data_IF_125999888253
#
_entry.id   IF_125999888253
#
_cell.length_a   1.000
_cell.length_b   1.000
_cell.length_c   1.000
_cell.angle_alpha   90.00
_cell.angle_beta   90.00
_cell.angle_gamma   90.00
#
_symmetry.space_group_name_H-M   'P 1'
#
loop_
_entity.id
_entity.type
_entity.pdbx_description
1 polymer ?
#
# COMPACT_ATOMS: atom_id res chain seq x y z
N UNK A 1 36.01 30.27 -21.09
CA UNK A 1 35.43 30.72 -20.19
C UNK A 1 35.04 30.16 -18.58
N UNK A 2 35.86 30.47 -17.51
CA UNK A 2 36.20 30.09 -16.28
C UNK A 2 34.63 29.87 -15.73
N UNK A 3 34.55 28.59 -15.30
CA UNK A 3 33.60 28.80 -14.50
C UNK A 3 33.80 28.80 -12.69
N UNK A 4 32.75 29.65 -12.52
CA UNK A 4 33.14 30.62 -11.39
C UNK A 4 33.35 29.73 -10.26
N UNK A 5 33.77 29.71 -9.16
CA UNK A 5 34.01 28.89 -7.94
C UNK A 5 32.13 28.67 -7.03
N UNK A 6 31.34 29.77 -7.31
CA UNK A 6 30.29 29.64 -7.12
C UNK A 6 29.65 28.82 -7.38
N UNK A 7 29.61 28.08 -8.59
CA UNK A 7 29.07 26.82 -9.35
C UNK A 7 29.54 25.39 -9.00
N UNK A 8 31.04 25.57 -8.46
CA UNK A 8 31.29 24.31 -8.00
C UNK A 8 30.88 23.87 -6.12
N UNK A 9 30.13 24.94 -5.97
CA UNK A 9 29.51 24.61 -4.36
C UNK A 9 27.93 24.18 -4.40
N UNK A 10 27.71 24.18 -5.39
CA UNK A 10 26.03 23.33 -5.18
C UNK A 10 25.76 21.85 -5.66
N UNK A 11 27.47 21.03 -5.94
CA UNK A 11 27.21 19.83 -6.51
C UNK A 11 27.33 18.74 -5.46
N UNK A 12 27.60 19.27 -4.16
CA UNK A 12 28.45 18.58 -2.84
C UNK A 12 27.26 18.04 -2.31
N UNK A 13 26.06 18.69 -1.74
CA UNK A 13 25.10 18.34 -0.98
C UNK A 13 24.33 17.00 -0.55
N UNK A 14 24.30 16.01 -1.59
CA UNK A 14 23.51 15.02 -1.72
C UNK A 14 24.09 13.52 -1.24
N UNK A 15 25.48 13.79 -0.78
CA UNK A 15 26.39 12.60 -0.13
C UNK A 15 26.13 11.99 0.74
N UNK A 16 25.94 12.90 2.24
CA UNK A 16 26.04 12.20 3.27
C UNK A 16 24.99 11.99 3.93
N UNK A 17 24.10 11.24 3.48
CA UNK A 17 22.58 10.74 4.35
C UNK A 17 22.94 9.37 4.07
N UNK A 18 22.87 8.39 3.25
CA UNK A 18 23.30 7.26 3.07
C UNK A 18 24.28 7.02 4.54
N UNK A 19 25.59 7.50 4.57
CA UNK A 19 26.39 6.86 4.83
C UNK A 19 26.17 7.22 6.61
N UNK A 20 25.44 8.16 7.07
CA UNK A 20 24.50 8.56 8.57
C UNK A 20 23.31 7.10 8.61
N UNK A 21 22.62 6.70 7.81
CA UNK A 21 21.49 5.96 7.97
C UNK A 21 22.51 4.70 8.09
N UNK A 22 23.04 4.13 7.03
CA UNK A 22 24.01 2.72 7.94
C UNK A 22 25.04 2.79 8.99
N UNK A 23 25.17 4.03 9.06
CA UNK A 23 26.15 3.79 10.47
C UNK A 23 25.10 3.75 11.59
N UNK A 24 23.50 4.22 11.69
CA UNK A 24 22.90 4.14 12.57
C UNK A 24 21.68 3.11 13.08
N UNK A 25 21.63 2.30 11.83
CA UNK A 25 21.13 1.00 11.92
C UNK A 25 22.26 -0.64 12.06
N UNK A 26 21.60 -1.23 13.12
CA UNK A 26 22.26 -2.49 12.61
C UNK A 26 22.11 -3.15 11.57
N UNK A 27 23.03 -3.73 11.01
CA UNK A 27 23.52 -4.64 10.06
C UNK A 27 22.10 -5.50 9.45
N UNK A 28 21.69 -5.94 8.61
CA UNK A 28 20.66 -6.46 7.98
C UNK A 28 20.80 -8.06 7.96
N UNK A 29 21.67 -8.47 8.45
CA UNK A 29 22.28 -9.92 8.56
C UNK A 29 20.98 -10.08 9.59
N UNK A 30 20.15 -11.53 9.00
CA UNK A 30 19.57 -12.43 9.80
C UNK A 30 18.74 -11.84 11.62
N UNK A 31 18.28 -11.30 11.05
CA UNK A 31 17.85 -10.21 12.45
C UNK A 31 16.53 -11.16 12.14
N UNK A 32 16.25 -12.00 13.97
CA UNK A 32 14.95 -12.46 14.26
C UNK A 32 13.80 -11.18 13.81
N UNK A 33 12.15 -11.73 14.12
CA UNK A 33 11.44 -10.86 14.26
C UNK A 33 11.08 -10.93 15.21
N UNK A 34 11.48 -11.61 16.55
CA UNK A 34 11.33 -11.63 17.86
C UNK A 34 12.91 -10.63 18.88
N UNK A 35 13.40 -10.47 18.09
CA UNK A 35 14.55 -9.55 18.66
C UNK A 35 14.17 -8.51 19.27
N UNK A 36 13.81 -8.12 20.19
CA UNK A 36 13.20 -7.16 20.77
C UNK A 36 14.14 -6.19 20.91
N UNK A 37 15.51 -6.48 21.24
CA UNK A 37 16.35 -5.55 21.59
C UNK A 37 16.88 -4.72 20.44
N UNK A 38 16.76 -5.52 19.15
CA UNK A 38 17.25 -5.08 17.78
C UNK A 38 16.08 -4.15 17.48
N UNK A 39 15.00 -4.45 17.66
CA UNK A 39 13.36 -4.02 16.92
C UNK A 39 13.31 -2.35 18.08
N UNK A 40 13.21 -2.38 18.71
CA UNK A 40 13.45 -1.17 19.98
C UNK A 40 14.36 -0.07 19.35
N UNK A 41 15.77 -0.75 18.69
CA UNK A 41 16.33 0.48 17.83
C UNK A 41 16.24 1.09 16.95
N UNK A 42 15.35 0.27 16.37
CA UNK A 42 14.28 0.74 15.20
C UNK A 42 13.23 1.67 15.22
N UNK A 43 12.65 1.25 16.31
CA UNK A 43 11.72 2.02 16.75
C UNK A 43 11.78 3.08 17.32
N UNK A 44 12.91 3.21 17.80
CA UNK A 44 13.61 4.60 18.30
C UNK A 44 13.57 5.64 16.96
N UNK A 45 13.63 5.39 16.42
CA UNK A 45 13.36 6.53 14.70
C UNK A 45 12.09 6.92 14.16
N UNK A 46 11.15 6.79 15.32
CA UNK A 46 10.06 7.26 14.82
C UNK A 46 9.34 8.19 16.43
N UNK A 47 8.90 9.09 15.97
CA UNK A 47 8.31 9.78 17.09
C UNK A 47 6.80 9.67 17.19
N UNK A 48 6.68 8.41 18.02
CA UNK A 48 4.67 8.30 18.31
C UNK A 48 4.34 8.97 19.12
N UNK A 49 3.68 8.79 19.51
CA UNK A 49 2.51 9.51 20.24
C UNK A 49 2.36 8.85 21.89
N UNK A 50 2.92 9.80 22.75
CA UNK A 50 2.90 8.90 23.98
C UNK A 50 1.36 8.50 24.67
N UNK A 51 1.31 7.73 25.82
CA UNK A 51 0.11 6.93 26.13
C UNK A 51 -0.74 6.53 25.80
N UNK A 52 -0.85 6.52 24.23
CA UNK A 52 -1.19 5.76 23.39
C UNK A 52 -0.64 4.34 22.28
N UNK A 53 -1.20 3.02 22.51
CA UNK A 53 -0.55 1.81 21.45
C UNK A 53 -1.35 2.45 20.68
N UNK A 54 -0.71 2.36 19.26
CA UNK A 54 -0.93 2.90 17.95
C UNK A 54 -1.17 1.56 17.01
N UNK A 55 -2.67 1.06 17.01
CA UNK A 55 -2.39 0.03 16.08
C UNK A 55 -3.11 0.37 14.87
N UNK A 56 -3.54 1.26 14.58
CA UNK A 56 -3.75 2.13 13.03
C UNK A 56 -2.80 2.74 12.32
N UNK A 57 -2.06 1.81 11.41
CA UNK A 57 -0.92 2.44 10.76
C UNK A 57 -1.52 2.25 8.91
N UNK A 58 -2.56 2.30 9.03
CA UNK A 58 -2.78 1.42 7.88
C UNK A 58 -3.49 2.78 6.81
N UNK A 59 -3.81 3.98 7.25
CA UNK A 59 -4.10 5.11 6.59
C UNK A 59 -2.95 5.68 6.01
N UNK A 60 -1.98 5.88 6.74
CA UNK A 60 -0.62 6.56 6.19
C UNK A 60 0.35 6.17 7.17
N UNK A 61 1.70 5.97 6.65
CA UNK A 61 2.82 5.57 7.05
C UNK A 61 3.42 6.68 8.28
N UNK A 62 4.26 6.31 9.51
CA UNK A 62 4.89 7.34 9.44
C UNK A 62 6.21 7.59 9.24
N UNK A 63 6.63 8.72 8.90
CA UNK A 63 8.35 9.15 8.44
C UNK A 63 9.44 8.54 10.11
N UNK A 64 9.63 8.07 9.30
CA UNK A 64 11.42 8.04 10.42
C UNK A 64 11.60 9.74 10.70
N UNK A 65 12.56 9.83 11.62
CA UNK A 65 13.11 10.79 11.94
C UNK A 65 14.19 11.49 10.56
N UNK A 66 14.82 10.44 10.52
CA UNK A 66 16.16 10.68 9.22
C UNK A 66 15.38 11.31 7.67
N UNK A 67 14.30 10.69 7.67
CA UNK A 67 13.57 10.83 6.42
C UNK A 67 12.70 12.46 6.71
N UNK A 68 11.85 12.51 7.84
CA UNK A 68 11.43 14.00 7.88
C UNK A 68 12.41 14.64 8.09
N UNK A 69 13.93 14.54 8.84
CA UNK A 69 14.38 15.81 8.50
C UNK A 69 14.87 16.04 7.12
N UNK A 70 15.41 15.31 6.22
CA UNK A 70 15.36 15.00 4.73
C UNK A 70 13.68 16.10 4.19
N UNK A 71 13.04 15.77 4.21
CA UNK A 71 11.94 16.49 4.06
C UNK A 71 11.64 17.42 3.96
N UNK A 72 11.90 18.21 5.87
CA UNK A 72 12.08 19.87 5.61
C UNK A 72 13.06 20.38 5.15
N UNK A 73 14.61 19.28 5.00
CA UNK A 73 15.05 20.55 4.22
C UNK A 73 15.00 20.89 2.49
N UNK A 74 14.29 18.86 2.22
CA UNK A 74 13.63 19.57 0.58
C UNK A 74 12.46 20.80 0.92
N UNK A 75 11.55 20.33 1.81
CA UNK A 75 10.63 22.22 1.34
C UNK A 75 11.52 23.49 1.77
N UNK A 76 12.37 23.25 2.87
CA UNK A 76 13.02 24.54 2.68
C UNK A 76 13.98 24.71 1.05
N UNK A 77 14.21 24.07 0.43
CA UNK A 77 15.08 23.90 -1.01
C UNK A 77 14.46 24.16 -1.58
N UNK A 78 13.26 23.84 -1.91
CA UNK A 78 12.44 24.03 -3.10
C UNK A 78 11.73 25.13 -2.95
N UNK A 79 11.41 25.57 -1.69
CA UNK A 79 10.86 27.24 -1.21
C UNK A 79 11.51 28.11 -2.01
N UNK A 80 12.90 28.10 -1.42
CA UNK A 80 14.00 28.88 -1.21
C UNK A 80 14.61 29.11 -2.50
N UNK A 81 14.20 27.92 -3.89
CA UNK A 81 14.98 27.87 -4.96
C UNK A 81 13.76 28.60 -5.70
N UNK A 82 12.68 27.98 -5.37
CA UNK A 82 11.57 28.18 -6.59
C UNK A 82 11.54 28.31 -7.98
N UNK A 83 10.97 28.97 -8.81
CA UNK A 83 10.88 28.52 -10.11
C UNK A 83 12.40 28.53 -11.21
N UNK A 84 13.41 29.18 -10.23
CA UNK A 84 15.00 28.82 -10.51
C UNK A 84 15.14 27.00 -10.94
N UNK A 85 15.07 26.92 -9.66
CA UNK A 85 14.96 25.30 -9.43
C UNK A 85 14.11 24.36 -10.25
N UNK A 86 12.77 25.10 -10.55
CA UNK A 86 11.84 24.56 -10.96
C UNK A 86 12.38 24.12 -12.47
N UNK A 87 13.07 25.19 -13.60
CA UNK A 87 13.42 25.48 -14.49
C UNK A 87 14.41 24.70 -14.81
N UNK A 88 15.44 24.43 -14.03
CA UNK A 88 17.10 23.87 -14.01
C UNK A 88 17.20 22.75 -13.40
N UNK A 89 16.82 22.17 -12.18
CA UNK A 89 17.36 21.17 -11.58
C UNK A 89 16.27 19.86 -11.34
N UNK A 90 14.90 20.48 -11.37
CA UNK A 90 13.62 19.81 -10.29
C UNK A 90 13.44 18.44 -11.51
N UNK A 91 13.44 18.65 -12.71
CA UNK A 91 13.20 17.32 -13.93
C UNK A 91 14.58 16.78 -13.73
N UNK A 92 15.88 16.57 -13.40
CA UNK A 92 16.67 15.44 -13.72
C UNK A 92 16.68 15.08 -12.12
N UNK A 93 16.21 15.60 -10.71
CA UNK A 93 15.79 15.24 -9.64
C UNK A 93 14.98 14.27 -9.63
N UNK A 94 14.19 14.50 -10.43
CA UNK A 94 12.23 13.49 -10.19
C UNK A 94 13.13 12.59 -11.01
N UNK A 95 13.78 12.28 -12.50
CA UNK A 95 14.29 11.63 -13.33
C UNK A 95 14.96 10.44 -12.15
N UNK A 96 16.04 11.13 -11.41
CA UNK A 96 16.81 10.06 -10.83
C UNK A 96 16.46 9.61 -9.29
N UNK A 97 14.80 9.98 -9.10
CA UNK A 97 13.81 9.48 -7.99
C UNK A 97 13.37 8.38 -8.60
N UNK A 98 12.53 9.06 -9.95
CA UNK A 98 11.85 7.75 -10.41
C UNK A 98 12.76 6.20 -10.52
N UNK A 99 14.05 7.32 -11.34
CA UNK A 99 14.39 5.23 -11.91
C UNK A 99 15.26 4.94 -10.59
N UNK A 100 15.23 5.04 -9.28
CA UNK A 100 15.64 4.24 -7.94
C UNK A 100 14.31 3.63 -7.36
N UNK A 101 13.01 4.01 -7.06
CA UNK A 101 12.14 3.75 -7.80
C UNK A 101 11.83 2.31 -8.28
N UNK A 102 12.00 2.58 -9.80
CA UNK A 102 12.02 1.76 -10.38
C UNK A 102 12.83 0.10 -10.28
N UNK A 103 14.02 0.85 -10.23
CA UNK A 103 14.75 0.13 -9.67
C UNK A 103 14.65 -1.20 -8.44
N UNK A 104 14.24 -0.08 -7.26
CA UNK A 104 13.58 -0.74 -6.50
C UNK A 104 12.77 -2.05 -6.45
N UNK A 105 11.68 -1.55 -7.33
CA UNK A 105 10.33 -2.20 -7.71
C UNK A 105 10.79 -3.65 -8.75
N UNK A 106 11.90 -3.47 -9.39
CA UNK A 106 12.52 -4.19 -10.48
C UNK A 106 11.86 -4.37 -11.53
N UNK A 107 11.34 -2.72 -12.20
CA UNK A 107 11.18 -2.49 -13.40
C UNK A 107 11.33 -1.55 -14.28
N UNK A 108 11.36 -1.12 -15.65
CA UNK A 108 11.48 -0.31 -16.65
C UNK A 108 11.01 0.99 -15.82
N UNK A 109 12.25 2.08 -15.35
CA UNK A 109 11.55 3.37 -15.54
C UNK A 109 10.14 3.99 -15.87
N UNK A 110 10.27 3.32 -17.80
CA UNK A 110 9.49 3.90 -18.69
C UNK A 110 8.16 3.51 -18.30
N UNK A 111 7.91 2.13 -17.07
CA UNK A 111 6.55 1.63 -16.98
C UNK A 111 5.71 2.31 -15.69
N UNK A 112 6.92 3.26 -15.02
CA UNK A 112 6.71 3.90 -13.98
C UNK A 112 6.01 5.26 -13.82
N UNK A 113 5.26 6.42 -13.17
CA UNK A 113 5.05 7.52 -13.13
C UNK A 113 4.67 8.05 -11.45
N UNK A 114 5.22 8.87 -10.92
CA UNK A 114 4.22 9.27 -9.68
C UNK A 114 3.03 9.94 -10.17
N UNK A 115 2.20 9.54 -8.81
CA UNK A 115 0.61 10.09 -8.30
C UNK A 115 1.10 10.56 -7.34
N UNK A 116 -0.23 11.56 -6.82
CA UNK A 116 -0.44 11.82 -5.63
C UNK A 116 -0.70 10.91 -4.48
N UNK A 117 -1.39 9.53 -5.04
CA UNK A 117 -1.26 8.07 -4.54
C UNK A 117 -2.19 7.16 -5.19
N UNK A 118 -2.05 5.84 -4.52
CA UNK A 118 -3.13 4.70 -5.17
C UNK A 118 -4.20 5.26 -5.78
N UNK A 119 -4.88 5.40 -5.08
CA UNK A 119 -6.07 6.31 -5.74
C UNK A 119 -6.44 6.62 -6.86
N UNK A 120 -5.35 7.80 -7.03
CA UNK A 120 -5.03 8.83 -8.50
C UNK A 120 -4.87 7.71 -9.27
N UNK A 121 -3.47 6.69 -8.99
CA UNK A 121 -3.29 5.58 -9.92
C UNK A 121 -4.08 4.90 -10.74
N UNK A 122 -4.80 4.58 -9.54
CA UNK A 122 -6.00 3.51 -9.61
C UNK A 122 -7.11 3.76 -10.66
N UNK A 123 -7.54 5.34 -10.35
CA UNK A 123 -8.44 5.85 -11.03
C UNK A 123 -8.05 6.27 -12.41
N UNK A 124 -6.59 6.64 -13.12
CA UNK A 124 -6.14 6.74 -14.23
C UNK A 124 -5.98 5.44 -15.14
N UNK A 125 -5.75 4.50 -14.31
CA UNK A 125 -5.79 2.74 -14.98
C UNK A 125 -7.64 2.85 -14.96
N UNK A 126 -8.68 2.89 -14.63
CA UNK A 126 -9.57 2.54 -14.86
C UNK A 126 -10.42 3.35 -15.66
N UNK A 127 -10.18 4.45 -15.47
CA UNK A 127 -10.70 5.57 -16.15
C UNK A 127 -10.34 5.50 -18.16
N UNK A 128 -8.60 5.17 -18.04
CA UNK A 128 -8.04 5.26 -19.10
C UNK A 128 -8.32 4.02 -19.85
N UNK A 129 -8.63 2.91 -19.34
CA UNK A 129 -8.63 1.63 -20.16
C UNK A 129 -9.65 1.47 -21.21
N UNK A 130 -9.60 1.18 -22.11
CA UNK A 130 -9.58 1.72 -23.69
C UNK A 130 -10.39 0.45 -24.28
N UNK A 131 -10.48 -0.66 -23.72
CA UNK A 131 -10.92 -2.16 -23.93
C UNK A 131 -12.24 -2.57 -23.80
N UNK A 132 -13.39 -1.39 -23.27
CA UNK A 132 -14.16 -1.97 -22.86
C UNK A 132 -14.75 -1.34 -23.82
N UNK A 133 -16.39 -2.28 -24.42
CA UNK A 133 -17.37 -2.22 -25.13
C UNK A 133 -18.50 -1.93 -24.77
N UNK A 134 -19.67 -1.01 -25.38
CA UNK A 134 -20.77 -1.49 -24.49
C UNK A 134 -21.34 -3.23 -24.92
N UNK A 135 -21.85 -3.42 -23.62
CA UNK A 135 -22.32 -4.81 -23.23
C UNK A 135 -21.63 -5.66 -23.07
N UNK A 136 -20.10 -5.09 -22.81
CA UNK A 136 -19.03 -6.08 -21.76
C UNK A 136 -19.53 -6.16 -20.52
N UNK A 137 -18.82 -6.52 -19.38
CA UNK A 137 -18.52 -6.31 -18.13
C UNK A 137 -17.46 -6.19 -17.38
N UNK A 138 -17.28 -5.96 -15.97
CA UNK A 138 -16.55 -5.44 -15.40
C UNK A 138 -16.76 -6.30 -14.38
N UNK A 139 -15.39 -6.37 -13.17
CA UNK A 139 -16.06 -7.43 -11.83
C UNK A 139 -14.71 -6.96 -10.76
N UNK A 140 -15.37 -7.12 -9.70
CA UNK A 140 -14.44 -6.24 -8.32
C UNK A 140 -14.99 -7.54 -7.24
N UNK A 141 -14.65 -6.97 -6.08
CA UNK A 141 -15.17 -8.21 -4.70
C UNK A 141 -15.18 -6.87 -3.63
N UNK A 142 -15.72 -7.88 -2.89
CA UNK A 142 -16.74 -6.87 -1.82
C UNK A 142 -15.24 -6.06 -0.43
N UNK A 143 -14.00 -7.23 -0.38
CA UNK A 143 -12.53 -6.66 -0.25
C UNK A 143 -11.97 -5.48 -0.61
N UNK A 144 -12.42 -5.38 -1.87
CA UNK A 144 -11.49 -4.04 -2.83
C UNK A 144 -12.05 -2.78 -2.16
N UNK A 145 -11.34 -1.64 -2.42
CA UNK A 145 -11.38 -0.07 -1.69
C UNK A 145 -12.34 0.10 -2.52
N UNK A 146 -13.56 0.91 -1.61
CA UNK A 146 -14.41 1.11 -1.64
C UNK A 146 -14.82 2.38 -2.78
N UNK A 147 -13.36 3.56 -3.08
CA UNK A 147 -13.26 4.51 -3.53
C UNK A 147 -13.26 4.00 -4.91
N UNK A 148 -12.58 2.63 -5.49
CA UNK A 148 -12.44 1.85 -6.40
C UNK A 148 -13.42 1.22 -6.85
N UNK A 149 -13.96 0.22 -6.08
CA UNK A 149 -15.58 0.01 -6.26
C UNK A 149 -16.60 0.76 -6.98
N UNK A 150 -16.26 1.89 -6.54
CA UNK A 150 -17.19 3.42 -7.42
C UNK A 150 -16.66 3.45 -8.26
N UNK A 151 -15.52 3.56 -8.68
CA UNK A 151 -15.17 3.75 -10.07
C UNK A 151 -15.72 2.93 -10.93
N UNK A 152 -15.46 1.57 -10.61
CA UNK A 152 -16.05 0.04 -11.37
C UNK A 152 -17.50 0.80 -12.09
N UNK A 153 -18.12 0.63 -10.70
CA UNK A 153 -19.52 1.32 -10.94
C UNK A 153 -20.01 2.43 -11.75
N UNK A 154 -18.88 3.30 -11.48
CA UNK A 154 -19.02 4.57 -12.44
C UNK A 154 -19.24 4.07 -13.96
N UNK A 155 -18.42 2.78 -14.48
CA UNK A 155 -17.72 2.55 -16.15
C UNK A 155 -19.85 2.02 -16.41
N UNK A 156 -20.57 1.49 -15.47
CA UNK A 156 -22.01 1.54 -15.96
C UNK A 156 -22.45 2.65 -16.84
N UNK A 157 -22.23 3.60 -16.06
CA UNK A 157 -23.06 4.88 -16.99
C UNK A 157 -22.03 5.53 -18.31
N UNK A 158 -20.80 5.16 -17.80
CA UNK A 158 -19.42 5.95 -19.18
C UNK A 158 -19.44 5.07 -19.47
N UNK A 159 -19.10 4.32 -20.17
CA UNK A 159 -19.03 3.28 -20.95
C UNK A 159 -19.99 2.33 -21.21
N UNK A 160 -21.14 2.17 -20.87
CA UNK A 160 -22.45 1.22 -20.51
C UNK A 160 -22.03 -0.34 -20.85
N UNK A 161 -21.24 -0.28 -19.73
CA UNK A 161 -21.23 -1.58 -19.80
C UNK A 161 -21.96 -2.41 -18.18
N UNK A 162 -21.86 -4.08 -17.77
CA UNK A 162 -22.36 -4.03 -17.14
C UNK A 162 -21.21 -4.50 -15.03
N UNK A 163 -21.92 -4.78 -14.42
CA UNK A 163 -20.75 -4.39 -13.08
C UNK A 163 -21.19 -5.86 -12.33
N UNK A 164 -20.33 -6.69 -12.01
CA UNK A 164 -20.28 -7.97 -11.50
C UNK A 164 -19.35 -7.05 -10.14
N UNK A 165 -20.49 -7.78 -8.89
CA UNK A 165 -19.38 -7.87 -7.69
C UNK A 165 -19.88 -9.19 -7.30
N UNK A 166 -18.72 -9.61 -6.81
CA UNK A 166 -18.39 -11.01 -5.95
C UNK A 166 -18.17 -10.72 -4.64
N UNK A 167 -18.91 -11.82 -3.77
CA UNK A 167 -18.29 -11.97 -1.98
C UNK A 167 -16.75 -13.26 -1.91
N UNK A 168 -16.12 -12.50 -1.59
CA UNK A 168 -14.63 -13.79 -1.07
C UNK A 168 -15.21 -14.47 -0.43
N UNK A 169 -14.48 -15.36 0.26
CA UNK A 169 -15.05 -16.79 1.24
C UNK A 169 -14.66 -16.34 2.29
N UNK A 170 -15.30 -16.44 3.42
CA UNK A 170 -15.09 -16.15 4.92
C UNK A 170 -15.83 -16.99 5.75
N UNK A 171 -14.14 -18.42 6.43
CA UNK A 171 -12.96 -18.38 6.26
C UNK A 171 -12.71 -18.39 4.55
N UNK A 172 -11.25 -17.35 4.16
CA UNK A 172 -10.85 -18.25 2.98
C UNK A 172 -9.73 -18.75 2.97
N UNK A 173 -9.57 -19.90 2.08
CA UNK A 173 -8.08 -20.59 1.57
C UNK A 173 -7.79 -20.00 0.18
N UNK A 174 -5.96 -20.21 0.26
CA UNK A 174 -5.99 -19.80 -1.35
C UNK A 174 -6.67 -20.46 -2.25
N UNK A 175 -6.88 -21.93 -2.45
CA UNK A 175 -7.83 -22.13 -3.90
C UNK A 175 -8.82 -21.99 -3.78
N UNK A 176 -10.04 -21.51 -2.59
CA UNK A 176 -11.41 -21.07 -2.45
C UNK A 176 -11.07 -19.71 -3.15
N UNK A 177 -10.29 -18.90 -3.25
CA UNK A 177 -9.89 -17.71 -3.38
C UNK A 177 -9.99 -17.43 -4.99
N UNK A 178 -8.89 -18.58 -5.15
CA UNK A 178 -8.90 -18.92 -7.32
C UNK A 178 -9.90 -19.19 -7.79
N UNK A 179 -10.57 -19.95 -6.51
CA UNK A 179 -12.03 -20.71 -7.45
C UNK A 179 -12.90 -19.50 -7.28
N UNK A 180 -13.26 -18.75 -6.36
CA UNK A 180 -14.17 -17.85 -6.27
C UNK A 180 -14.14 -17.21 -8.02
N UNK A 181 -12.91 -16.59 -8.23
CA UNK A 181 -13.09 -15.31 -9.47
C UNK A 181 -12.99 -16.28 -10.70
N UNK A 182 -12.49 -18.24 -10.76
CA UNK A 182 -12.70 -18.68 -11.57
C UNK A 182 -14.16 -18.93 -11.93
N UNK A 183 -14.86 -18.84 -10.78
CA UNK A 183 -16.36 -19.62 -10.87
C UNK A 183 -17.24 -18.26 -11.40
N UNK A 184 -16.98 -16.88 -10.60
CA UNK A 184 -17.16 -15.41 -11.56
C UNK A 184 -17.08 -15.13 -12.83
N UNK A 185 -16.49 -15.72 -13.36
CA UNK A 185 -15.53 -15.40 -14.73
C UNK A 185 -16.29 -16.17 -15.38
N UNK A 186 -16.23 -17.66 -15.20
CA UNK A 186 -17.52 -18.77 -15.54
C UNK A 186 -18.69 -18.20 -15.92
N UNK A 187 -19.54 -17.36 -15.06
CA UNK A 187 -20.48 -17.29 -15.16
C UNK A 187 -20.46 -16.23 -15.51
N UNK A 188 -20.08 -15.39 -15.81
CA UNK A 188 -20.19 -13.87 -16.19
C UNK A 188 -18.92 -14.12 -17.45
N UNK A 189 -19.41 -14.19 -19.00
CA UNK A 189 -18.21 -14.48 -19.81
C UNK A 189 -17.89 -13.20 -20.81
N UNK A 190 -18.78 -12.16 -20.46
CA UNK A 190 -19.06 -11.14 -21.17
C UNK A 190 -17.84 -10.02 -19.95
N UNK A 191 -17.36 -10.34 -18.91
CA UNK A 191 -16.08 -9.69 -18.07
C UNK A 191 -14.78 -9.38 -18.82
N UNK A 192 -14.75 -8.36 -19.14
CA UNK A 192 -13.20 -8.10 -19.72
C UNK A 192 -12.38 -7.11 -18.81
N UNK A 193 -12.35 -6.56 -17.75
CA UNK A 193 -11.60 -6.08 -16.80
C UNK A 193 -12.08 -6.58 -15.27
N UNK A 194 -10.89 -6.77 -14.58
CA UNK A 194 -11.34 -7.53 -12.74
C UNK A 194 -10.20 -6.27 -11.87
N UNK A 195 -10.81 -6.13 -10.91
CA UNK A 195 -10.24 -5.34 -9.58
C UNK A 195 -9.63 -6.55 -9.05
N UNK A 196 -7.98 -6.52 -8.22
CA UNK A 196 -7.79 -7.15 -7.25
C UNK A 196 -6.89 -6.43 -6.47
N UNK A 197 -7.52 -6.11 -5.31
CA UNK A 197 -6.89 -5.78 -3.92
C UNK A 197 -5.21 -6.91 -3.40
N UNK A 198 -4.01 -6.74 -3.78
CA UNK A 198 -3.26 -7.68 -3.29
C UNK A 198 -3.44 -8.04 -1.72
N UNK A 199 -3.83 -6.84 -1.03
CA UNK A 199 -3.75 -7.13 0.28
C UNK A 199 -4.82 -6.23 0.78
N UNK A 200 -5.74 -6.70 1.38
CA UNK A 200 -7.23 -5.73 1.69
C UNK A 200 -7.15 -5.10 2.95
N UNK A 201 -7.41 -3.72 2.74
CA UNK A 201 -7.23 -2.89 3.55
C UNK A 201 -8.35 -3.05 5.37
N UNK A 202 -9.24 -3.96 4.75
CA UNK A 202 -10.37 -4.56 5.43
C UNK A 202 -9.74 -5.29 6.30
N UNK A 203 -9.42 -6.45 5.91
CA UNK A 203 -9.27 -7.35 6.61
C UNK A 203 -7.85 -8.34 6.85
N UNK A 204 -7.27 -7.27 5.79
CA UNK A 204 -6.05 -7.73 6.13
C UNK A 204 -5.49 -9.36 5.13
N UNK A 205 -6.33 -9.79 4.37
CA UNK A 205 -6.21 -10.80 3.45
C UNK A 205 -5.55 -10.57 2.40
N UNK A 206 -4.54 -11.24 1.95
CA UNK A 206 -3.56 -11.27 0.98
C UNK A 206 -4.50 -12.46 -0.71
N UNK A 207 -4.72 -11.75 -1.25
CA UNK A 207 -4.84 -12.12 -2.15
C UNK A 207 -3.85 -12.92 -3.64
N UNK A 208 -4.11 -14.38 -3.68
CA UNK A 208 -3.72 -15.03 -4.68
C UNK A 208 -3.31 -14.14 -6.54
N UNK A 209 -2.70 -13.13 -6.40
CA UNK A 209 -3.07 -12.45 -7.36
C UNK A 209 -2.11 -13.08 -8.72
N UNK A 210 -0.82 -13.39 -8.80
CA UNK A 210 -0.82 -13.66 -9.70
C UNK A 210 -1.13 -14.64 -10.77
N UNK A 211 -1.67 -15.74 -9.75
CA UNK A 211 -2.30 -17.03 -10.01
C UNK A 211 -3.28 -16.72 -10.68
N UNK A 212 -4.59 -15.53 -10.07
CA UNK A 212 -5.66 -15.55 -10.48
C UNK A 212 -5.41 -14.17 -11.64
N UNK A 213 -4.33 -13.30 -11.87
CA UNK A 213 -4.26 -12.76 -12.93
C UNK A 213 -4.07 -13.63 -13.87
N UNK A 214 -3.24 -15.05 -13.82
CA UNK A 214 -2.72 -15.83 -15.42
C UNK A 214 -3.83 -16.19 -15.86
N UNK A 215 -5.19 -17.13 -14.31
CA UNK A 215 -6.20 -17.75 -14.80
C UNK A 215 -7.35 -16.91 -15.68
N UNK A 216 -7.24 -15.20 -15.57
CA UNK A 216 -8.08 -13.73 -16.11
C UNK A 216 -7.66 -13.87 -17.70
N UNK A 217 -6.05 -13.73 -17.72
CA UNK A 217 -5.49 -13.75 -18.79
C UNK A 217 -6.30 -14.61 -19.95
N UNK A 218 -5.74 -15.89 -19.51
CA UNK A 218 -6.23 -17.11 -20.18
C UNK A 218 -7.40 -16.84 -21.02
N UNK A 219 -8.02 -16.29 -20.47
CA UNK A 219 -9.67 -15.71 -20.95
C UNK A 219 -9.75 -14.44 -21.27
N UNK A 220 -8.96 -13.92 -21.77
CA UNK A 220 -8.86 -12.63 -22.43
C UNK A 220 -9.35 -11.45 -21.56
N UNK A 221 -9.33 -11.37 -20.35
CA UNK A 221 -9.67 -10.63 -19.36
C UNK A 221 -8.37 -9.78 -18.30
N UNK A 222 -8.13 -8.80 -18.49
CA UNK A 222 -7.54 -8.32 -18.10
C UNK A 222 -7.56 -7.74 -17.12
N UNK A 223 -6.20 -7.56 -16.21
CA UNK A 223 -6.44 -7.56 -14.25
C UNK A 223 -5.91 -5.72 -14.28
N UNK A 224 -6.84 -4.77 -13.43
CA UNK A 224 -6.18 -3.63 -12.30
C UNK A 224 -5.88 -4.07 -10.75
N UNK A 225 -4.31 -4.01 -10.56
CA UNK A 225 -4.55 -4.73 -8.85
C UNK A 225 -4.02 -3.49 -8.07
N UNK A 226 -4.81 -3.37 -6.91
CA UNK A 226 -4.32 -1.91 -5.88
C UNK A 226 -3.51 -3.09 -4.88
N UNK A 227 -2.17 -2.78 -4.97
CA UNK A 227 -1.62 -2.94 -4.41
C UNK A 227 -0.85 -1.61 -2.75
N UNK A 228 -2.02 -0.72 -2.72
CA UNK A 228 -1.93 0.12 -1.56
C UNK A 228 -1.00 -0.59 -0.24
N UNK A 229 -1.76 -1.51 0.35
CA UNK A 229 -1.14 -2.04 1.31
C UNK A 229 -0.20 -3.07 1.51
N UNK A 230 0.24 -3.88 0.03
CA UNK A 230 1.10 -4.64 0.03
C UNK A 230 2.53 -4.46 -0.30
N UNK A 231 2.82 -3.35 -1.17
CA UNK A 231 4.59 -3.27 -1.19
C UNK A 231 4.48 -2.27 0.11
N UNK A 232 5.88 -2.55 0.44
CA UNK A 232 6.54 -2.30 1.86
C UNK A 232 6.07 -3.05 3.25
N UNK A 233 5.55 -4.28 2.99
CA UNK A 233 4.40 -5.01 4.43
C UNK A 233 4.70 -6.45 3.55
N UNK A 234 4.97 -6.68 2.66
CA UNK A 234 4.95 -8.01 1.93
C UNK A 234 6.18 -8.29 1.54
N UNK A 235 6.91 -9.03 1.64
CA UNK A 235 8.28 -8.76 0.68
C UNK A 235 7.87 -9.50 -0.85
N UNK A 236 7.81 -8.84 -1.81
CA UNK A 236 7.98 -9.06 -3.14
C UNK A 236 8.37 -8.18 -3.94
N UNK A 237 8.78 -8.53 -4.96
CA UNK A 237 8.85 -7.92 -6.35
C UNK A 237 7.63 -7.86 -7.17
N UNK A 238 7.42 -6.04 -8.13
CA UNK A 238 6.23 -6.36 -9.13
C UNK A 238 6.41 -7.29 -9.74
N UNK A 239 7.14 -7.63 -10.78
CA UNK A 239 7.09 -8.89 -11.68
C UNK A 239 6.63 -10.61 -10.90
N UNK A 240 6.81 -10.26 -9.47
CA UNK A 240 5.82 -11.46 -9.02
C UNK A 240 4.80 -11.23 -9.07
N UNK A 241 4.03 -10.28 -9.10
CA UNK A 241 2.51 -10.14 -9.23
C UNK A 241 2.03 -10.83 -10.74
N UNK A 242 2.90 -10.79 -11.97
CA UNK A 242 2.66 -11.08 -13.39
C UNK A 242 1.34 -10.01 -14.13
N UNK A 243 1.11 -8.89 -12.95
CA UNK A 243 0.59 -7.87 -13.47
C UNK A 243 0.69 -6.97 -14.54
N UNK A 244 -0.23 -6.33 -15.13
CA UNK A 244 -0.23 -5.29 -15.90
C UNK A 244 -0.14 -4.00 -15.87
N UNK A 245 -1.06 -3.71 -14.76
CA UNK A 245 -1.52 -2.72 -14.30
C UNK A 245 -1.45 -2.35 -12.92
N UNK A 246 -1.21 -1.15 -12.24
CA UNK A 246 -0.76 -1.49 -10.76
C UNK A 246 -0.98 -0.30 -10.15
N UNK A 247 -1.12 0.26 -9.10
CA UNK A 247 -1.45 1.35 -8.40
C UNK A 247 -0.82 1.06 -6.95
N UNK A 248 -0.09 1.71 -6.19
CA UNK A 248 0.07 1.69 -5.11
C UNK A 248 0.78 3.40 -4.08
N UNK A 249 1.36 2.96 -3.00
CA UNK A 249 1.75 3.90 -2.18
C UNK A 249 2.92 4.20 -2.01
N UNK A 250 3.57 5.26 -2.09
CA UNK A 250 4.90 5.32 -1.01
C UNK A 250 4.98 5.80 0.34
N UNK A 251 3.96 6.63 0.84
CA UNK A 251 3.47 7.29 1.76
C UNK A 251 2.97 6.33 3.14
N UNK A 252 2.56 5.11 2.86
CA UNK A 252 2.23 3.83 3.86
C UNK A 252 3.34 3.57 4.16
N UNK A 253 3.82 2.32 3.60
CA UNK A 253 4.59 1.06 4.56
C UNK A 253 5.82 1.19 3.96
N UNK A 254 6.14 2.46 3.09
CA UNK A 254 7.89 2.77 3.12
C UNK A 254 7.79 4.29 3.86
N UNK A 255 7.06 4.47 4.13
CA UNK A 255 6.99 5.87 5.25
C UNK A 255 7.44 7.20 4.57
N UNK A 256 7.61 7.06 2.77
CA UNK A 256 7.69 8.65 2.16
C UNK A 256 6.57 9.47 2.98
N UNK A 257 6.76 10.93 2.75
CA UNK A 257 6.14 11.72 3.08
C UNK A 257 4.42 11.73 2.21
N UNK A 258 3.24 12.22 3.12
CA UNK A 258 2.27 12.40 2.30
C UNK A 258 2.35 12.76 1.10
N UNK A 259 1.47 12.21 0.09
CA UNK A 259 0.76 12.77 -1.62
C UNK A 259 2.30 11.68 -2.17
N UNK A 260 2.73 11.29 -2.32
CA UNK A 260 3.48 10.43 -2.96
C UNK A 260 2.63 8.54 -3.24
N UNK A 261 2.33 8.58 -4.46
CA UNK A 261 2.20 7.28 -4.97
C UNK A 261 2.90 6.89 -6.27
N UNK A 262 2.51 5.65 -6.98
CA UNK A 262 2.95 5.61 -8.16
C UNK A 262 1.86 4.69 -9.11
N UNK A 263 1.82 4.82 -10.10
CA UNK A 263 1.24 4.53 -10.89
C UNK A 263 2.50 3.29 -11.94
N UNK A 264 2.32 1.74 -12.50
CA UNK A 264 3.24 1.25 -13.17
C UNK A 264 1.91 0.67 -14.24
N UNK A 265 2.57 0.44 -15.53
CA UNK A 265 1.66 0.28 -16.86
C UNK A 265 2.92 -0.64 -17.54
N UNK A 266 2.86 -2.00 -17.35
CA UNK A 266 3.74 -2.81 -18.29
C UNK A 266 3.67 -2.60 -19.83
N UNK A 267 5.01 -1.95 -20.04
CA UNK A 267 5.40 -1.42 -21.12
C UNK A 267 4.46 -1.95 -22.76
N UNK A 268 4.74 -3.32 -22.65
CA UNK A 268 3.86 -4.07 -23.65
C UNK A 268 2.43 -3.68 -24.13
N UNK A 269 1.86 -3.02 -22.74
CA UNK A 269 0.11 -2.49 -22.22
C UNK A 269 -0.14 -1.38 -22.63
N UNK A 270 0.88 -0.36 -22.70
CA UNK A 270 0.48 1.18 -22.42
C UNK A 270 -0.25 1.81 -23.23
N UNK A 271 -0.63 1.11 -24.40
CA UNK A 271 -1.54 1.33 -25.43
C UNK A 271 -3.06 1.05 -25.20
N UNK A 272 -3.48 0.12 -24.08
CA UNK A 272 -4.79 -0.35 -23.37
C UNK A 272 -5.17 0.99 -22.04
N UNK A 273 -4.24 1.87 -22.12
CA UNK A 273 -4.54 3.05 -21.30
C UNK A 273 -4.21 4.54 -21.94
N UNK A 274 -5.23 5.09 -22.14
CA UNK A 274 -5.44 6.36 -23.14
C UNK A 274 -4.26 7.67 -22.37
N UNK A 275 -4.09 7.95 -23.04
CA UNK A 275 -3.09 9.32 -22.15
C UNK A 275 -4.26 10.48 -21.65
N UNK A 276 -3.70 10.63 -20.56
CA UNK A 276 -4.12 12.13 -19.72
C UNK A 276 -4.68 12.72 -20.27
N UNK A 277 -6.08 13.15 -20.41
CA UNK A 277 -6.97 14.25 -21.47
C UNK A 277 -6.45 15.74 -20.86
N UNK A 278 -5.49 15.77 -19.43
CA UNK A 278 -4.74 16.93 -19.52
C UNK A 278 -3.14 17.05 -20.78
N UNK A 279 -3.02 15.82 -21.16
CA UNK A 279 -1.35 15.82 -22.22
C UNK A 279 -2.43 16.24 -23.55
N UNK A 280 -1.06 16.97 -24.29
CA UNK A 280 -1.23 16.90 -26.03
C UNK A 280 -0.09 16.04 -26.40
N UNK A 281 -0.52 15.67 -27.62
CA UNK A 281 0.12 14.92 -28.67
C UNK A 281 1.38 15.60 -29.27
N UNK A 282 2.18 14.82 -29.45
CA UNK A 282 2.26 13.28 -29.81
C UNK A 282 2.90 13.05 -28.14
N UNK A 283 1.95 11.81 -27.84
CA UNK A 283 1.67 11.24 -26.70
C UNK A 283 2.93 9.76 -26.84
N UNK A 284 4.13 10.11 -25.99
CA UNK A 284 5.27 8.97 -25.50
C UNK A 284 4.68 7.93 -25.17
N UNK A 285 5.00 6.63 -25.90
CA UNK A 285 4.75 5.24 -25.42
C UNK A 285 5.59 4.65 -24.20
N UNK A 286 5.44 5.58 -22.79
CA UNK A 286 5.49 5.45 -21.69
C UNK A 286 3.67 6.15 -20.68
N UNK A 287 4.57 5.36 -19.01
CA UNK A 287 3.48 5.44 -18.26
C UNK A 287 3.32 7.27 -17.94
N UNK A 288 4.33 7.51 -17.66
CA UNK A 288 4.25 9.49 -17.55
C UNK A 288 3.31 9.80 -18.67
N UNK A 289 2.55 9.51 -19.30
CA UNK A 289 1.56 9.81 -20.41
C UNK A 289 0.43 9.85 -19.97
N UNK A 290 0.03 8.79 -19.13
CA UNK A 290 -1.36 8.53 -18.74
C UNK A 290 -1.35 9.25 -17.43
N UNK A 291 -0.90 10.30 -16.80
CA UNK A 291 -1.15 11.02 -15.60
C UNK A 291 -0.60 12.42 -15.81
N UNK A 292 -1.59 13.53 -15.30
CA UNK A 292 -1.37 14.75 -15.23
C UNK A 292 -1.43 14.91 -13.88
N UNK A 293 -0.75 15.14 -13.44
CA UNK A 293 -0.50 16.14 -11.87
C UNK A 293 -0.69 17.34 -11.35
N UNK A 294 -0.58 17.93 -12.49
CA UNK A 294 -0.06 19.49 -12.53
C UNK A 294 1.39 19.85 -11.60
N UNK A 295 1.30 20.60 -10.35
CA UNK A 295 1.99 21.26 -9.56
C UNK A 295 1.88 20.05 -7.81
N UNK A 296 2.91 19.58 -7.59
CA UNK A 296 2.64 18.76 -6.88
C UNK A 296 3.75 18.79 -5.87
N UNK A 297 3.81 18.48 -4.54
CA UNK A 297 4.70 18.38 -3.48
C UNK A 297 5.89 17.81 -3.92
N UNK A 298 6.49 18.64 -4.49
CA UNK A 298 7.54 18.07 -4.90
C UNK A 298 8.95 17.92 -4.39
N UNK A 299 8.86 18.65 -2.98
CA UNK A 299 9.56 18.03 -1.49
C UNK A 299 9.53 16.66 -1.00
N UNK A 300 8.01 16.27 -1.19
CA UNK A 300 7.74 14.77 -0.66
C UNK A 300 8.25 13.43 -1.68
N UNK A 301 8.34 14.22 -2.77
CA UNK A 301 8.67 12.99 -4.23
C UNK A 301 10.09 13.39 -4.33
N UNK A 302 11.05 14.36 -3.60
CA UNK A 302 12.63 14.27 -3.65
C UNK A 302 12.65 13.57 -2.58
N UNK A 303 11.96 13.51 -1.78
CA UNK A 303 12.12 12.61 0.20
C UNK A 303 12.27 11.11 -0.44
N UNK A 304 11.81 10.69 -1.36
CA UNK A 304 11.69 8.90 -1.59
C UNK A 304 12.96 8.17 -1.61
N UNK A 305 14.04 8.70 -2.01
CA UNK A 305 15.31 8.11 -2.21
C UNK A 305 15.35 7.73 -0.46
N UNK A 306 15.18 8.86 0.26
CA UNK A 306 15.55 8.82 2.01
C UNK A 306 14.66 7.44 2.62
N UNK A 307 13.58 7.59 2.61
CA UNK A 307 12.53 6.84 2.77
C UNK A 307 13.17 5.36 2.40
N UNK A 308 13.49 4.97 0.46
CA UNK A 308 14.05 3.34 0.65
C UNK A 308 15.12 3.44 1.17
N UNK A 309 16.07 4.23 1.40
CA UNK A 309 17.58 4.12 2.16
C UNK A 309 17.62 3.47 3.16
N UNK A 310 16.58 4.17 4.26
CA UNK A 310 15.97 3.75 5.30
C UNK A 310 15.25 2.32 5.56
N UNK A 311 14.72 2.12 4.74
CA UNK A 311 13.86 1.02 4.82
C UNK A 311 14.90 0.12 4.20
N UNK A 312 15.52 -0.06 3.15
CA UNK A 312 16.68 -0.95 2.65
C UNK A 312 17.92 -1.24 3.77
N UNK A 313 17.74 -0.75 4.85
CA UNK A 313 18.79 -0.68 5.76
C UNK A 313 18.15 -1.83 6.62
N UNK A 314 16.95 -1.62 6.77
CA UNK A 314 16.27 -2.58 7.57
C UNK A 314 16.48 -4.20 6.83
N UNK A 315 15.92 -4.04 5.93
CA UNK A 315 16.21 -4.83 4.50
C UNK A 315 14.36 -5.59 4.69
N UNK A 316 13.88 -5.74 3.21
CA UNK A 316 12.61 -6.23 3.24
C UNK A 316 12.20 -7.68 3.54
N UNK A 317 12.85 -8.57 3.37
CA UNK A 317 12.35 -9.90 4.39
C UNK A 317 12.35 -9.36 6.17
N UNK A 318 13.24 -8.94 6.83
CA UNK A 318 13.26 -8.79 8.18
C UNK A 318 12.00 -8.02 8.46
N UNK A 319 11.63 -6.95 7.68
CA UNK A 319 10.01 -5.93 7.84
C UNK A 319 9.10 -6.78 7.74
N UNK A 320 9.05 -7.60 6.89
CA UNK A 320 7.88 -8.05 6.69
C UNK A 320 7.75 -9.24 7.48
N UNK A 321 9.32 -9.72 8.27
CA UNK A 321 8.92 -10.93 8.90
C UNK A 321 8.55 -9.88 9.87
N UNK A 322 8.55 -9.30 10.97
CA UNK A 322 8.79 -8.48 11.98
C UNK A 322 6.83 -7.74 11.92
N UNK A 323 6.57 -7.36 10.80
CA UNK A 323 4.91 -7.34 10.78
C UNK A 323 4.32 -8.22 10.81
N UNK A 324 4.77 -9.48 10.59
CA UNK A 324 3.79 -10.86 10.70
C UNK A 324 3.89 -11.52 11.98
N UNK A 325 5.27 -11.04 12.36
CA UNK A 325 5.21 -11.52 14.06
C UNK A 325 4.34 -10.78 14.89
N UNK A 326 4.38 -9.68 14.91
CA UNK A 326 3.16 -8.45 15.85
C UNK A 326 2.21 -9.02 14.99
N UNK A 327 1.35 -9.54 14.11
CA UNK A 327 0.67 -9.83 14.14
C UNK A 327 0.07 -10.76 14.56
N UNK A 328 1.07 -12.11 14.44
CA UNK A 328 0.75 -13.45 15.23
C UNK A 328 0.85 -13.88 15.90
N UNK A 329 1.36 -12.80 16.77
CA UNK A 329 1.35 -12.88 18.41
C UNK A 329 -0.11 -12.56 18.87
N UNK A 330 -0.62 -11.79 18.61
CA UNK A 330 -2.14 -12.09 19.13
C UNK A 330 -3.41 -12.78 18.37
N UNK A 331 -3.28 -12.61 16.90
CA UNK A 331 -3.92 -13.22 16.26
C UNK A 331 -4.06 -14.82 16.26
N UNK A 332 -2.85 -15.30 16.13
CA UNK A 332 -3.03 -16.69 16.94
C UNK A 332 -3.11 -16.76 18.21
N UNK A 333 -2.56 -16.07 19.20
CA UNK A 333 -2.78 -16.33 20.44
C UNK A 333 -4.15 -16.33 20.65
N UNK A 334 -5.10 -15.63 20.06
CA UNK A 334 -7.04 -15.73 20.31
C UNK A 334 -7.73 -16.17 19.67
N UNK A 335 -6.93 -17.23 18.54
CA UNK A 335 -7.80 -17.69 17.47
C UNK A 335 -9.02 -18.56 17.66
N UNK A 336 -8.37 -19.29 18.80
CA UNK A 336 -9.34 -20.35 19.61
C UNK A 336 -10.08 -19.67 20.93
N UNK A 337 -9.81 -18.38 20.88
CA UNK A 337 -11.01 -17.83 21.75
C UNK A 337 -12.65 -17.83 21.62
N UNK A 338 -13.42 -17.91 22.41
CA UNK A 338 -14.18 -18.54 22.14
C UNK A 338 -15.46 -17.26 22.05
N UNK A 339 -15.64 -16.86 21.00
CA UNK A 339 -16.79 -15.77 20.83
C UNK A 339 -15.73 -14.30 20.66
N UNK A 340 -14.48 -14.85 19.59
CA UNK A 340 -13.80 -13.89 18.90
C UNK A 340 -13.62 -14.54 17.36
N UNK A 341 -13.75 -14.13 16.50
CA UNK A 341 -13.32 -14.38 15.31
C UNK A 341 -12.31 -13.78 14.31
N UNK A 342 -10.92 -13.87 13.88
CA UNK A 342 -10.05 -13.73 13.43
C UNK A 342 -10.39 -14.12 11.61
N UNK A 343 -10.20 -12.42 11.30
CA UNK A 343 -10.91 -12.70 9.66
C UNK A 343 -9.58 -13.06 8.74
N UNK A 344 -8.01 -13.02 9.50
CA UNK A 344 -7.45 -14.12 8.00
C UNK A 344 -6.77 -15.40 8.31
N UNK A 345 -6.90 -16.09 7.74
CA UNK A 345 -6.66 -17.61 7.60
C UNK A 345 -5.30 -17.56 8.50
N UNK A 346 -4.59 -18.93 8.91
CA UNK A 346 -3.52 -19.15 9.43
C UNK A 346 -2.26 -19.34 8.70
N UNK A 347 -2.78 -19.77 6.93
CA UNK A 347 -2.09 -19.88 5.91
C UNK A 347 -1.20 -18.69 5.77
N UNK A 348 0.08 -18.43 5.81
CA UNK A 348 1.10 -17.81 5.62
C UNK A 348 1.38 -17.09 4.51
N UNK A 349 0.66 -17.97 3.64
CA UNK A 349 0.11 -16.77 1.96
C UNK A 349 -1.02 -15.68 2.03
N UNK A 350 -1.72 -16.15 2.82
CA UNK A 350 -3.01 -15.25 2.69
C UNK A 350 -2.81 -13.93 3.91
N UNK A 351 -1.93 -13.46 4.52
CA UNK A 351 -2.21 -12.82 5.68
C UNK A 351 -0.77 -11.98 5.52
N UNK A 352 -0.07 -10.83 6.04
CA UNK A 352 1.04 -10.05 6.35
C UNK A 352 0.61 -9.22 7.99
N UNK A 353 0.82 -8.02 8.07
CA UNK A 353 0.57 -7.44 9.01
C UNK A 353 -0.09 -6.76 9.90
N UNK A 354 -1.29 -6.93 8.87
CA UNK A 354 -2.69 -6.47 8.94
C UNK A 354 -3.09 -7.53 9.20
N UNK A 355 -4.47 -7.69 9.81
CA UNK A 355 -5.16 -8.54 10.06
C UNK A 355 -6.47 -7.75 11.24
N UNK A 356 -7.92 -8.03 10.99
CA UNK A 356 -9.29 -8.03 11.73
C UNK A 356 -9.73 -8.79 12.04
N UNK A 357 -10.52 -8.43 13.72
CA UNK A 357 -11.50 -9.42 14.33
C UNK A 357 -12.89 -8.47 14.27
N UNK A 358 -13.65 -9.22 14.64
CA UNK A 358 -14.79 -9.07 15.10
C UNK A 358 -15.66 -10.35 16.47
N UNK A 359 -16.26 -10.11 17.33
CA UNK A 359 -17.07 -10.56 18.20
C UNK A 359 -18.09 -11.53 17.34
N UNK A 360 -18.52 -12.37 17.44
CA UNK A 360 -19.48 -12.91 17.58
C UNK A 360 -20.71 -12.34 17.64
N UNK A 361 -21.68 -12.16 16.45
CA UNK A 361 -22.94 -11.47 16.96
C UNK A 361 -22.82 -10.04 16.68
N UNK A 362 -21.63 -9.05 16.95
CA UNK A 362 -21.06 -7.96 16.52
C UNK A 362 -20.95 -7.69 15.42
N UNK A 363 -21.49 -7.87 14.70
CA UNK A 363 -21.54 -7.44 12.86
C UNK A 363 -22.01 -6.28 12.43
N UNK A 364 -22.25 -5.37 13.09
CA UNK A 364 -22.63 -4.02 12.26
C UNK A 364 -21.71 -3.24 12.57
N UNK A 365 -21.78 -1.73 11.67
CA UNK A 365 -20.62 -0.87 12.17
C UNK A 365 -20.94 0.18 13.70
N UNK A 366 -21.92 -0.20 14.17
CA UNK A 366 -22.09 0.69 15.61
C UNK A 366 -21.52 -0.04 16.53
N UNK A 367 -21.44 -1.72 16.61
CA UNK A 367 -20.73 -2.19 17.21
C UNK A 367 -19.40 -2.21 17.61
N UNK A 368 -18.73 -2.36 16.25
CA UNK A 368 -17.23 -1.90 16.31
C UNK A 368 -16.63 -1.11 16.16
N UNK A 369 -17.60 0.42 16.48
CA UNK A 369 -16.98 1.68 16.61
C UNK A 369 -17.41 1.61 17.96
N UNK A 370 -18.29 0.72 18.80
CA UNK A 370 -18.13 0.87 20.43
C UNK A 370 -16.90 0.30 20.65
N UNK A 371 -16.59 -0.98 20.40
CA UNK A 371 -15.51 -1.70 20.31
C UNK A 371 -14.22 -0.95 20.50
N UNK A 372 -14.05 -0.47 19.29
CA UNK A 372 -12.64 0.12 19.00
C UNK A 372 -12.59 1.27 19.99
N UNK A 373 -13.74 1.98 20.51
CA UNK A 373 -13.73 2.92 20.99
C UNK A 373 -13.64 2.36 22.90
N UNK A 374 -13.97 1.52 23.00
CA UNK A 374 -13.20 0.76 24.21
C UNK A 374 -12.06 0.66 24.39
N UNK A 375 -11.65 0.33 23.03
CA UNK A 375 -9.82 -0.06 23.22
C UNK A 375 -9.26 1.08 23.60
N UNK A 376 -9.78 2.33 22.53
CA UNK A 376 -9.21 3.16 23.40
C UNK A 376 -9.17 4.17 25.10
N UNK A 377 -10.34 4.08 25.04
CA UNK A 377 -10.81 5.04 26.17
C UNK A 377 -10.41 4.05 27.82
N UNK A 378 -10.43 2.79 27.46
CA UNK A 378 -10.45 1.71 28.65
C UNK A 378 -8.77 1.01 28.77
N UNK A 379 -8.12 1.19 27.28
CA UNK A 379 -7.01 -0.12 27.17
C UNK A 379 -5.82 1.29 26.16
N UNK A 380 -6.11 2.41 26.24
CA UNK A 380 -5.11 3.53 25.48
C UNK A 380 -4.46 2.82 23.80
N UNK A 381 -5.73 1.90 23.67
CA UNK A 381 -5.32 1.06 21.98
C UNK A 381 -6.21 1.71 21.04
N UNK A 382 -5.53 2.56 19.74
CA UNK A 382 -6.32 3.26 19.05
C UNK A 382 -6.36 2.17 18.15
N UNK A 383 -7.19 1.93 17.49
CA UNK A 383 -7.25 0.85 16.21
C UNK A 383 -9.03 1.40 15.43
N UNK A 384 -9.18 0.80 14.40
CA UNK A 384 -10.42 1.75 13.79
C UNK A 384 -11.18 0.38 13.03
N UNK A 385 -12.79 0.90 13.21
CA UNK A 385 -13.23 -0.38 12.36
C UNK A 385 -13.22 0.43 10.98
N UNK A 386 -13.75 -0.98 10.33
CA UNK A 386 -13.78 -0.84 8.91
C UNK A 386 -15.23 -1.93 8.46
N UNK A 387 -15.73 -1.33 7.61
CA UNK A 387 -17.15 -1.53 6.75
C UNK A 387 -16.55 -2.44 5.79
N UNK A 388 -17.86 -3.53 4.74
CA UNK A 388 -17.36 -3.88 3.53
C UNK A 388 -17.50 -5.77 3.88
N UNK A 389 -16.77 -6.35 4.00
CA UNK A 389 -16.82 -7.43 4.40
C UNK A 389 -18.31 -7.80 4.10
N UNK A 390 -18.64 -9.12 3.37
CA UNK A 390 -19.73 -9.94 2.84
C UNK A 390 -20.81 -9.84 4.48
N UNK A 391 -19.69 -11.03 5.21
CA UNK A 391 -20.52 -10.94 6.56
C UNK A 391 -20.24 -10.03 7.75
N UNK A 392 -20.35 -8.95 7.44
CA UNK A 392 -20.54 -7.59 7.94
C UNK A 392 -19.01 -6.69 8.81
N UNK A 393 -19.07 -5.94 9.85
CA UNK A 393 -18.09 -5.01 10.01
C UNK A 393 -17.32 -5.62 11.01
N UNK A 394 -15.67 -5.36 11.05
CA UNK A 394 -15.05 -5.97 11.88
C UNK A 394 -13.96 -4.33 12.40
N UNK A 395 -12.92 -4.84 13.31
CA UNK A 395 -12.21 -4.27 13.78
C UNK A 395 -10.28 -4.45 13.19
N UNK A 396 -9.70 -3.30 12.78
CA UNK A 396 -8.98 -3.42 11.73
C UNK A 396 -7.34 -3.53 13.20
N UNK A 397 -6.84 -4.08 13.00
CA UNK A 397 -5.19 -3.84 13.98
C UNK A 397 -4.04 -4.08 12.60
N UNK A 398 -3.88 -2.88 12.77
CA UNK A 398 -2.37 -2.67 11.77
C UNK A 398 -1.17 -2.30 12.64
N UNK A 399 -0.15 -3.17 12.92
CA UNK A 399 0.85 -2.66 13.66
C UNK A 399 2.00 -2.25 13.03
N UNK A 400 3.00 -1.47 13.41
CA UNK A 400 3.69 -0.62 12.91
C UNK A 400 5.29 -1.13 13.13
N UNK A 401 6.43 -0.83 12.54
CA UNK A 401 7.78 -0.97 13.13
C UNK A 401 8.42 -0.96 14.08
N UNK A 402 7.66 0.19 14.81
CA UNK A 402 7.73 0.92 16.45
C UNK A 402 7.16 0.70 17.20
N UNK A 403 6.03 -0.54 17.00
CA UNK A 403 5.36 -1.47 17.84
C UNK A 403 6.05 -2.31 18.60
N UNK A 404 5.86 -2.41 19.90
CA UNK A 404 6.60 -3.63 20.54
C UNK A 404 5.88 -4.82 20.80
N UNK A 405 6.68 -6.29 21.53
CA UNK A 405 5.84 -7.32 21.84
C UNK A 405 4.57 -6.70 23.00
N UNK A 406 5.40 -5.85 23.75
CA UNK A 406 4.18 -5.59 24.70
C UNK A 406 3.34 -4.77 24.38
N UNK A 407 3.10 -3.78 23.72
CA UNK A 407 1.92 -3.17 23.29
C UNK A 407 1.19 -4.43 22.45
N UNK A 408 1.33 -5.38 21.93
CA UNK A 408 0.46 -6.60 21.75
C UNK A 408 -0.17 -7.42 22.56
N UNK A 409 1.25 -7.57 23.40
CA UNK A 409 0.64 -8.59 24.78
C UNK A 409 -0.46 -7.70 25.52
N UNK A 410 -0.64 -6.36 25.55
CA UNK A 410 -1.91 -5.08 25.99
C UNK A 410 -2.66 -5.16 25.11
N UNK A 411 -2.98 -5.61 23.90
CA UNK A 411 -3.84 -5.75 23.11
C UNK A 411 -4.69 -7.32 23.23
N UNK A 412 -3.77 -8.04 23.66
CA UNK A 412 -4.52 -9.50 23.91
C UNK A 412 -5.40 -9.32 25.32
N UNK A 413 -4.52 -8.87 25.99
CA UNK A 413 -5.23 -8.52 27.41
C UNK A 413 -6.27 -7.92 27.18
N UNK A 414 -6.73 -6.51 26.40
CA UNK A 414 -7.97 -5.94 25.93
C UNK A 414 -8.83 -6.76 25.49
N UNK A 415 -8.39 -7.48 24.49
CA UNK A 415 -9.21 -8.21 23.59
C UNK A 415 -10.13 -9.35 24.52
N UNK A 416 -9.24 -9.81 25.53
CA UNK A 416 -9.83 -10.82 27.00
C UNK A 416 -10.75 -10.59 27.44
N UNK A 417 -10.05 -8.89 27.86
CA UNK A 417 -11.19 -8.31 28.69
C UNK A 417 -12.51 -7.56 28.67
N UNK A 418 -12.75 -7.22 27.37
CA UNK A 418 -13.87 -6.76 26.46
C UNK A 418 -14.44 -7.72 26.11
N UNK A 419 -14.29 -8.98 25.43
CA UNK A 419 -15.12 -10.12 25.08
C UNK A 419 -15.57 -11.18 26.47
N UNK A 420 -15.13 -10.98 27.96
CA UNK A 420 -15.47 -11.44 28.99
C UNK A 420 -16.63 -10.84 29.46
N UNK A 421 -17.37 -9.51 29.02
CA UNK A 421 -18.28 -8.36 29.47
C UNK A 421 -19.47 -8.07 28.20
N UNK A 422 -18.91 -8.78 26.92
CA UNK A 422 -20.13 -8.62 25.85
C UNK A 422 -20.92 -10.16 26.02
#
# INVERSE_FOLDING_TARGET
MDISRRQMMMATAAAPLAGRIEAALPAAAAVRPDDESHWTKIAAHYDVVPDIIQLENGNWGMMARPVLETYEAKVRQVNRATSYYARRGLTPDLIAVRDRVAAKMQVDPAEIAFTRNATEALKSLIGGYNRLRPGDAVLYADLDYDSMQACFDSLKHSRNVDVVRIDLPEPATHQGLIDSYEQALKANPRVRLILLTHLSHRTGLVVPVREIVAMARARGVDAIVDAAHSWGQIDFSLPDLDADFIGFNLHKWWGAPLGVGVIYIRKAKIDLIDPDIGNAPPFPANTYARVHTGTVDFAAQLTVPAALDFQDAIGDSARAARLTYLRDRWAETLRDMQGLEILTPADPRLHGGITSFRYTGHTSASDNIAIAKRLLDEHRIFSVQRNGPARGACIRITPALFNSADDIDALIRALRSIGASL
#
